data_IF_364655749474
#
_entry.id   IF_364655749474
#
_cell.length_a   1.000
_cell.length_b   1.000
_cell.length_c   1.000
_cell.angle_alpha   90.00
_cell.angle_beta   90.00
_cell.angle_gamma   90.00
#
_symmetry.space_group_name_H-M   'P 1'
#
loop_
_entity.id
_entity.type
_entity.pdbx_description
1 polymer ?
#
# COMPACT_ATOMS: atom_id res chain seq x y z
N UNK A 1 12.22 29.36 -0.24
CA UNK A 1 12.11 28.71 -0.12
C UNK A 1 12.22 28.17 0.30
N UNK A 2 11.94 28.15 0.10
CA UNK A 2 12.22 26.79 -0.05
C UNK A 2 12.87 26.61 0.45
N UNK A 3 12.57 26.36 0.28
CA UNK A 3 13.04 25.51 0.20
C UNK A 3 13.40 25.04 0.06
N UNK A 4 13.54 24.84 -0.08
CA UNK A 4 13.61 24.10 0.22
C UNK A 4 13.70 23.52 0.22
N UNK A 5 14.16 23.79 -0.09
CA UNK A 5 14.43 22.36 -0.23
C UNK A 5 14.50 22.27 -0.16
N UNK A 6 14.78 21.59 -0.62
CA UNK A 6 14.97 21.25 -0.34
C UNK A 6 15.52 20.68 -0.28
N UNK A 7 15.22 20.14 0.48
CA UNK A 7 15.19 19.02 0.05
C UNK A 7 15.21 18.82 -0.10
N UNK A 8 15.56 18.38 -0.04
CA UNK A 8 15.60 17.28 -0.23
C UNK A 8 15.24 17.11 -0.17
N UNK A 9 15.91 16.25 -0.24
CA UNK A 9 16.06 15.40 -0.19
C UNK A 9 15.73 14.76 -0.14
N UNK A 10 16.08 14.80 -0.28
CA UNK A 10 15.43 13.70 -0.68
C UNK A 10 16.15 12.71 0.17
N UNK A 11 15.79 12.76 0.79
CA UNK A 11 16.32 11.56 1.71
C UNK A 11 15.11 10.84 1.71
N UNK A 12 15.28 9.77 1.01
CA UNK A 12 13.78 8.91 0.72
C UNK A 12 13.53 9.21 2.33
N UNK A 13 13.01 9.46 3.14
CA UNK A 13 12.43 9.20 3.82
C UNK A 13 12.06 7.36 4.76
N UNK A 14 12.55 7.03 5.89
CA UNK A 14 12.39 6.01 5.99
C UNK A 14 11.27 5.62 5.85
N UNK A 15 9.88 6.23 6.13
CA UNK A 15 8.46 6.27 5.69
C UNK A 15 8.46 7.07 4.66
N UNK A 16 6.94 6.01 3.82
CA UNK A 16 6.60 7.02 3.02
C UNK A 16 5.61 7.99 2.44
N UNK A 17 5.97 8.83 2.02
CA UNK A 17 4.76 10.20 2.38
C UNK A 17 3.95 9.83 1.42
N UNK A 18 2.50 10.20 1.14
CA UNK A 18 1.46 10.19 -0.29
C UNK A 18 0.20 11.22 0.42
N UNK A 19 0.05 12.05 -0.85
CA UNK A 19 -1.44 12.66 -0.91
C UNK A 19 -2.54 11.76 -1.13
N UNK A 20 -3.55 11.98 0.00
CA UNK A 20 -4.97 11.21 0.00
C UNK A 20 -5.63 11.44 -1.43
N UNK A 21 -5.36 12.47 -1.88
CA UNK A 21 -5.83 12.55 -2.94
C UNK A 21 -5.34 11.76 -4.31
N UNK A 22 -4.03 10.83 -3.97
CA UNK A 22 -3.48 10.55 -4.75
C UNK A 22 -4.13 8.68 -4.57
N UNK A 23 -5.34 8.67 -3.81
CA UNK A 23 -5.45 7.18 -3.57
C UNK A 23 -7.30 7.13 -2.93
N UNK A 24 -7.96 8.03 -4.06
CA UNK A 24 -9.19 7.59 -3.48
C UNK A 24 -9.73 6.25 -3.10
N UNK A 25 -11.26 6.41 -2.30
CA UNK A 25 -11.54 5.52 -2.44
C UNK A 25 -11.83 4.37 -3.06
N UNK A 26 -11.26 2.77 -2.29
CA UNK A 26 -11.47 2.11 -3.74
C UNK A 26 -10.28 1.66 -4.80
N UNK A 27 -9.06 2.84 -4.55
CA UNK A 27 -8.16 2.57 -5.54
C UNK A 27 -7.06 2.24 -4.26
N UNK A 28 -5.87 2.16 -5.66
CA UNK A 28 -4.77 1.58 -4.72
C UNK A 28 -3.23 2.54 -5.03
N UNK A 29 -2.16 2.58 -4.59
CA UNK A 29 -1.08 3.67 -4.86
C UNK A 29 0.36 3.19 -4.38
N UNK A 30 0.88 2.83 -5.55
CA UNK A 30 2.72 2.80 -4.62
C UNK A 30 3.14 3.70 -4.27
N UNK A 31 3.97 3.18 -3.26
CA UNK A 31 4.27 4.33 -2.13
C UNK A 31 5.61 3.25 -1.93
N UNK A 32 6.99 3.69 -2.41
CA UNK A 32 8.33 3.01 -2.12
C UNK A 32 7.95 1.47 -2.41
N UNK A 33 8.40 0.80 -1.42
CA UNK A 33 8.12 -0.65 -1.58
C UNK A 33 6.93 -1.42 -0.69
N UNK A 34 6.18 -0.39 -0.77
CA UNK A 34 4.48 -0.52 0.11
C UNK A 34 3.22 -0.17 -1.00
N UNK A 35 2.52 -1.11 -0.71
CA UNK A 35 0.92 -0.37 -1.40
C UNK A 35 0.20 -0.34 -0.88
N UNK A 36 -0.69 0.99 -0.89
CA UNK A 36 -1.34 1.72 -0.25
C UNK A 36 -3.08 1.39 -0.43
N UNK A 37 -3.86 0.92 0.09
CA UNK A 37 -5.46 0.74 -0.58
C UNK A 37 -5.95 1.75 0.42
N UNK A 38 -7.18 2.16 -0.20
CA UNK A 38 -7.98 3.07 0.70
C UNK A 38 -8.97 2.24 0.75
N UNK A 39 -9.68 1.54 1.55
CA UNK A 39 -10.80 0.63 2.04
C UNK A 39 -11.75 1.52 2.42
N UNK A 40 -12.69 2.33 1.39
CA UNK A 40 -13.74 3.17 1.99
C UNK A 40 -13.53 4.51 2.70
N UNK A 41 -11.99 4.69 2.76
CA UNK A 41 -12.00 5.64 3.72
C UNK A 41 -10.95 5.63 4.17
N UNK A 42 -10.84 3.91 5.24
CA UNK A 42 -10.10 3.36 5.34
C UNK A 42 -8.09 3.14 4.90
N UNK A 43 -7.38 3.64 5.13
CA UNK A 43 -6.25 3.40 4.26
C UNK A 43 -5.53 2.44 5.56
N UNK A 44 -5.11 1.34 4.44
CA UNK A 44 -3.98 0.21 4.66
C UNK A 44 -2.91 -0.03 4.26
N UNK A 45 -1.64 -0.16 4.58
CA UNK A 45 -0.84 -0.69 3.39
C UNK A 45 -0.16 -1.56 3.42
N UNK A 46 0.57 -2.70 2.67
CA UNK A 46 1.19 -3.91 2.75
C UNK A 46 2.38 -3.96 1.79
N UNK A 47 3.31 -5.08 2.15
CA UNK A 47 4.19 -4.96 0.93
C UNK A 47 3.73 -5.02 -0.15
N UNK A 48 4.22 -4.45 -1.38
CA UNK A 48 3.70 -4.12 -2.64
C UNK A 48 3.87 -5.08 -3.41
N UNK A 49 4.45 -6.54 -3.37
CA UNK A 49 4.63 -7.94 -4.22
C UNK A 49 3.71 -8.86 -3.22
N UNK A 50 3.13 -9.84 -4.06
CA UNK A 50 2.03 -10.73 -3.94
C UNK A 50 3.45 -11.82 -3.61
N UNK A 51 2.96 -12.34 -2.03
CA UNK A 51 3.93 -13.59 -1.59
C UNK A 51 4.22 -14.54 -2.00
N UNK A 52 2.96 -14.98 -3.44
CA UNK A 52 3.53 -15.89 -4.51
C UNK A 52 4.43 -15.99 -5.50
N UNK A 53 4.54 -15.20 -6.32
CA UNK A 53 5.36 -14.92 -7.48
C UNK A 53 6.18 -13.45 -7.45
N UNK A 54 5.33 -12.68 -6.74
CA UNK A 54 6.15 -11.23 -6.34
C UNK A 54 4.98 -10.16 -7.01
N UNK A 55 3.66 -10.78 -8.00
CA UNK A 55 3.14 -9.73 -8.90
C UNK A 55 2.98 -8.33 -8.11
N UNK A 56 2.61 -7.43 -8.82
CA UNK A 56 2.48 -5.79 -8.37
C UNK A 56 1.03 -6.03 -7.89
N UNK A 57 0.63 -5.90 -6.60
CA UNK A 57 -0.33 -5.95 -5.80
C UNK A 57 -1.45 -4.81 -5.78
N UNK A 58 -0.58 -3.57 -5.83
CA UNK A 58 -1.38 -2.17 -6.67
C UNK A 58 -1.91 -1.98 -7.82
N UNK A 59 -1.80 -2.85 -8.48
CA UNK A 59 -2.47 -2.97 -10.03
C UNK A 59 -3.66 -4.14 -9.90
N UNK A 60 -3.75 -4.99 -9.15
CA UNK A 60 -4.90 -5.76 -8.45
C UNK A 60 -5.76 -5.01 -8.27
N UNK A 61 -6.99 -5.31 -8.56
CA UNK A 61 -9.06 -5.19 -8.35
C UNK A 61 -8.97 -5.32 -6.79
N UNK A 62 -9.56 -4.08 -6.28
CA UNK A 62 -9.86 -4.35 -4.71
C UNK A 62 -11.32 -4.06 -4.19
N UNK A 63 -11.87 -5.00 -3.72
CA UNK A 63 -13.31 -5.40 -3.83
C UNK A 63 -13.40 -5.15 -2.08
N UNK A 64 -13.51 -3.98 -1.70
CA UNK A 64 -13.88 -4.24 -0.28
C UNK A 64 -12.82 -4.23 0.63
N UNK A 65 -11.94 -4.81 1.45
CA UNK A 65 -11.05 -5.09 1.87
C UNK A 65 -9.75 -6.33 1.20
N UNK A 66 -10.54 -6.94 0.39
CA UNK A 66 -9.50 -7.94 -0.49
C UNK A 66 -9.35 -7.55 -1.84
N UNK A 67 -7.68 -7.38 -1.68
CA UNK A 67 -7.09 -7.04 -3.26
C UNK A 67 -6.94 -8.57 -3.85
N UNK A 68 -7.19 -8.66 -5.35
CA UNK A 68 -6.81 -9.87 -6.08
C UNK A 68 -5.34 -9.89 -6.55
N UNK A 69 -4.17 -10.38 -6.74
CA UNK A 69 -2.88 -10.72 -7.13
C UNK A 69 -3.30 -10.69 -8.86
N UNK A 70 -2.97 -9.86 -9.56
CA UNK A 70 -3.08 -9.97 -11.06
C UNK A 70 -2.53 -10.91 -11.61
N UNK A 71 -1.41 -11.68 -11.30
CA UNK A 71 -0.52 -12.60 -12.25
C UNK A 71 -1.17 -14.18 -11.80
N UNK A 72 -1.78 -14.27 -10.52
CA UNK A 72 -2.08 -16.00 -10.23
C UNK A 72 -3.62 -15.78 -9.68
N UNK A 73 -3.78 -14.55 -9.08
CA UNK A 73 -5.43 -14.81 -8.53
C UNK A 73 -5.29 -14.94 -6.88
N UNK A 74 -4.34 -14.86 -6.38
CA UNK A 74 -4.53 -14.80 -5.12
C UNK A 74 -4.92 -13.46 -4.45
N UNK A 75 -5.76 -14.10 -3.44
CA UNK A 75 -6.14 -13.01 -2.70
C UNK A 75 -6.09 -12.91 -1.39
N UNK A 76 -5.87 -11.41 -0.67
CA UNK A 76 -5.44 -11.12 0.76
C UNK A 76 -6.47 -9.85 1.01
N UNK A 77 -6.52 -9.79 2.58
CA UNK A 77 -7.27 -8.50 3.40
C UNK A 77 -5.92 -7.83 3.11
N UNK A 78 -6.22 -6.61 2.59
CA UNK A 78 -4.90 -5.67 2.88
C UNK A 78 -4.62 -4.69 4.13
N UNK A 79 -5.99 -4.97 5.30
CA UNK A 79 -5.71 -4.52 6.17
C UNK A 79 -5.09 -5.47 7.40
N UNK A 80 -5.24 -6.66 7.22
CA UNK A 80 -4.86 -7.84 7.75
C UNK A 80 -3.53 -8.44 7.70
N UNK A 81 -3.25 -8.30 6.04
CA UNK A 81 -2.32 -9.17 5.21
C UNK A 81 -2.84 -10.91 5.28
N UNK A 82 -3.97 -11.03 5.69
CA UNK A 82 -4.19 -12.40 5.83
C UNK A 82 -4.84 -13.22 4.24
N UNK A 83 -4.26 -14.49 3.98
CA UNK A 83 -4.39 -14.86 2.79
C UNK A 83 -5.89 -15.47 3.15
N UNK A 84 -6.91 -14.92 1.75
CA UNK A 84 -7.96 -15.28 1.57
C UNK A 84 -8.23 -16.43 0.63
N UNK A 85 -7.08 -16.44 -0.22
CA UNK A 85 -7.28 -17.20 -1.66
C UNK A 85 -6.57 -17.74 -2.23
N UNK A 86 -5.81 -19.10 -2.16
CA UNK A 86 -4.93 -19.50 -2.95
C UNK A 86 -4.15 -18.84 -4.64
N UNK A 87 -3.39 -19.07 -4.97
CA UNK A 87 -1.81 -20.45 -4.54
C UNK A 87 -1.02 -20.08 -3.68
N UNK A 88 -1.31 -18.27 -3.64
CA UNK A 88 -0.50 -17.68 -2.17
C UNK A 88 -1.07 -18.25 -0.44
N UNK A 89 0.30 -19.18 0.43
CA UNK A 89 0.56 -19.48 1.14
C UNK A 89 0.46 -18.91 2.40
N UNK A 90 1.78 -17.51 2.42
CA UNK A 90 2.00 -16.85 3.34
C UNK A 90 0.82 -15.52 3.22
N UNK A 91 0.89 -14.65 4.31
CA UNK A 91 0.20 -13.30 4.42
C UNK A 91 1.15 -11.92 4.15
N UNK A 92 0.54 -11.35 3.50
CA UNK A 92 1.29 -9.97 3.21
C UNK A 92 1.75 -9.48 4.49
N UNK A 93 3.20 -8.69 4.55
CA UNK A 93 3.57 -8.12 5.31
C UNK A 93 2.48 -6.90 5.14
N UNK A 94 2.41 -6.33 6.12
CA UNK A 94 1.61 -5.19 7.08
C UNK A 94 2.46 -3.81 7.31
N UNK A 95 1.97 -2.65 7.25
CA UNK A 95 2.77 -1.36 8.08
C UNK A 95 1.94 -0.40 8.31
N UNK A 96 1.93 0.00 9.24
CA UNK A 96 1.49 1.65 10.07
C UNK A 96 1.21 2.45 8.91
N UNK A 97 -0.18 3.40 9.06
CA UNK A 97 -0.60 4.26 8.11
C UNK A 97 -0.52 4.94 9.24
N UNK A 98 -0.48 6.45 9.26
CA UNK A 98 -0.65 8.01 9.96
C UNK A 98 -1.26 8.90 8.82
N UNK A 99 -2.53 8.98 9.12
CA UNK A 99 -3.01 10.04 8.52
C UNK A 99 -3.33 11.31 8.89
N UNK A 100 -2.91 12.60 8.57
CA UNK A 100 -3.06 13.99 9.07
C UNK A 100 -3.07 14.59 8.09
N UNK A 101 -4.99 15.48 8.14
CA UNK A 101 -5.39 15.93 6.93
C UNK A 101 -5.44 15.69 5.57
N UNK A 102 -4.83 15.98 4.87
CA UNK A 102 -4.25 15.67 3.14
C UNK A 102 -3.28 14.34 2.74
N UNK A 103 -2.25 14.62 4.02
CA UNK A 103 -1.01 13.67 3.80
C UNK A 103 -1.28 12.49 4.80
N UNK A 104 -0.74 11.37 4.12
CA UNK A 104 -0.70 9.83 4.56
C UNK A 104 0.77 9.37 4.62
N UNK A 105 1.21 8.76 5.86
CA UNK A 105 2.63 8.74 5.81
C UNK A 105 2.66 6.99 5.94
N UNK A 106 3.18 5.93 5.55
CA UNK A 106 3.56 4.56 5.58
C UNK A 106 4.85 4.25 5.87
N UNK A 107 4.42 3.85 7.33
CA UNK A 107 5.87 3.91 8.10
C UNK A 107 6.56 2.11 8.58
N UNK A 108 7.11 2.42 6.82
CA UNK A 108 7.91 0.72 6.73
C UNK A 108 9.26 0.78 6.54
N UNK A 109 9.20 -0.55 7.36
CA UNK A 109 10.20 -1.03 8.13
C UNK A 109 11.82 -0.35 7.06
#
# INVERSE_FOLDING_TARGET
MRTEIIGTEPTAPKSGEFQMSQVPPGSALLVGAAAVFNVGGRVCATQAKCTHRGGPLSEGPLDGSTVTCPWHGSQFDVCTGAVRRGPATDPLQTYPVTVQGDVGRVDAA
#
